data_IF_898275695641
#
_entry.id   IF_898275695641
#
_cell.length_a   1.000
_cell.length_b   1.000
_cell.length_c   1.000
_cell.angle_alpha   90.00
_cell.angle_beta   90.00
_cell.angle_gamma   90.00
#
_symmetry.space_group_name_H-M   'P 1'
#
loop_
_entity.id
_entity.type
_entity.pdbx_description
1 polymer ?
#
# COMPACT_ATOMS: atom_id res chain seq x y z
N UNK A 1 -0.72 -14.61 -9.55
CA UNK A 1 1.01 -14.74 -9.33
C UNK A 1 1.59 -14.22 -7.97
N UNK A 2 2.82 -14.26 -7.47
CA UNK A 2 3.44 -14.02 -6.98
C UNK A 2 4.95 -13.96 -6.57
N UNK A 3 5.94 -12.84 -5.87
CA UNK A 3 6.94 -12.19 -6.67
C UNK A 3 7.44 -12.83 -5.06
N UNK A 4 8.43 -13.38 -4.74
CA UNK A 4 8.83 -13.63 -3.63
C UNK A 4 10.27 -12.89 -3.25
N UNK A 5 10.17 -12.01 -2.30
CA UNK A 5 11.47 -11.57 -2.06
C UNK A 5 12.41 -11.46 -0.91
N UNK A 6 14.11 -11.67 -0.78
CA UNK A 6 14.21 -12.22 0.50
C UNK A 6 15.68 -11.28 0.76
N UNK A 7 15.76 -10.38 2.00
CA UNK A 7 16.62 -9.67 2.17
C UNK A 7 17.39 -10.18 3.35
N UNK A 8 18.59 -10.17 3.68
CA UNK A 8 19.80 -9.68 4.82
C UNK A 8 19.03 -8.82 5.57
N UNK A 9 18.64 -9.27 6.97
CA UNK A 9 18.33 -8.55 8.00
C UNK A 9 19.65 -8.25 8.67
N UNK A 10 20.18 -7.18 8.28
CA UNK A 10 21.30 -6.15 9.07
C UNK A 10 20.77 -4.72 9.41
N UNK A 11 20.35 -4.42 10.57
CA UNK A 11 20.02 -3.54 11.17
C UNK A 11 21.35 -2.11 10.95
N UNK A 12 20.96 -1.56 10.82
CA UNK A 12 21.73 -0.19 10.72
C UNK A 12 22.44 0.04 12.51
N UNK A 13 22.08 -0.11 13.79
CA UNK A 13 21.99 -0.01 15.14
C UNK A 13 23.48 -1.19 15.07
N UNK A 14 23.03 -1.92 14.65
CA UNK A 14 24.29 -3.12 15.24
C UNK A 14 25.72 -2.96 14.53
N UNK A 15 25.09 -2.48 13.07
CA UNK A 15 26.52 -2.19 12.06
C UNK A 15 27.08 -1.14 12.77
N UNK A 16 26.48 0.05 13.42
CA UNK A 16 26.75 0.95 14.49
C UNK A 16 27.59 0.78 15.85
N UNK A 17 27.30 -0.08 16.35
CA UNK A 17 27.46 -1.00 17.63
C UNK A 17 28.63 -1.84 17.37
N UNK A 18 28.57 -2.20 16.41
CA UNK A 18 30.35 -2.97 16.14
C UNK A 18 31.30 -2.35 15.27
N UNK A 19 31.12 -1.29 14.97
CA UNK A 19 31.62 0.01 14.14
C UNK A 19 32.64 0.51 14.75
N UNK A 20 32.26 0.79 16.35
CA UNK A 20 32.59 2.02 17.26
C UNK A 20 33.48 1.50 17.89
N UNK A 21 33.30 0.58 18.41
CA UNK A 21 35.34 -0.11 19.22
C UNK A 21 36.30 -0.49 18.07
N UNK A 22 35.87 -0.74 16.92
CA UNK A 22 36.74 -0.71 15.34
C UNK A 22 37.27 0.67 15.32
N UNK A 23 36.41 1.84 14.99
CA UNK A 23 36.60 3.30 14.70
C UNK A 23 37.87 3.42 15.93
N UNK A 24 37.04 3.10 17.61
CA UNK A 24 38.06 4.01 18.45
C UNK A 24 39.69 3.49 18.59
N UNK A 25 39.53 1.82 18.45
CA UNK A 25 40.35 0.87 18.47
C UNK A 25 41.77 1.56 16.75
N UNK A 26 41.60 1.93 16.03
CA UNK A 26 42.41 2.47 14.99
C UNK A 26 42.49 4.01 15.34
N UNK A 27 41.88 4.81 15.43
CA UNK A 27 41.99 6.16 16.21
C UNK A 27 43.11 5.97 17.21
N UNK A 28 43.31 4.94 18.26
CA UNK A 28 44.10 5.16 18.72
C UNK A 28 45.46 4.34 18.09
N UNK A 29 45.64 3.67 17.45
CA UNK A 29 46.62 3.04 16.93
C UNK A 29 47.28 4.57 16.08
N UNK A 30 46.54 5.41 15.38
CA UNK A 30 46.71 6.43 14.11
C UNK A 30 46.90 7.60 15.34
N UNK A 31 46.85 7.98 16.44
CA UNK A 31 47.00 8.94 17.25
C UNK A 31 46.22 10.27 16.71
N UNK A 32 45.07 9.51 15.75
CA UNK A 32 44.13 10.90 15.28
C UNK A 32 42.92 10.54 15.17
N UNK A 33 42.02 11.02 14.79
CA UNK A 33 40.74 11.27 14.40
C UNK A 33 40.71 10.47 12.70
N UNK A 34 39.65 9.01 12.63
CA UNK A 34 39.51 9.00 11.20
C UNK A 34 38.70 9.82 10.67
N UNK A 35 39.28 9.69 9.04
CA UNK A 35 38.31 10.57 8.31
C UNK A 35 36.82 9.83 7.69
N UNK A 36 36.16 10.53 7.26
CA UNK A 36 35.24 9.84 6.81
C UNK A 36 35.01 8.79 5.59
N UNK A 37 36.21 9.10 4.78
CA UNK A 37 36.37 7.79 4.05
C UNK A 37 37.14 6.94 4.85
N UNK A 38 37.44 7.38 5.64
CA UNK A 38 37.85 5.79 6.13
C UNK A 38 37.26 5.06 7.48
N UNK A 39 36.17 5.72 7.85
CA UNK A 39 34.96 5.02 8.74
C UNK A 39 34.33 4.23 8.07
N UNK A 40 33.97 5.04 6.80
CA UNK A 40 32.70 4.47 5.63
C UNK A 40 33.37 3.43 4.80
N UNK A 41 34.39 3.31 4.73
CA UNK A 41 35.73 1.69 4.48
C UNK A 41 35.73 0.49 5.37
N UNK A 42 35.87 1.27 6.63
CA UNK A 42 35.29 -0.07 7.74
C UNK A 42 33.88 -0.17 7.97
N UNK A 43 33.04 0.40 7.77
CA UNK A 43 31.59 0.34 7.53
C UNK A 43 31.02 -0.68 6.19
N UNK A 44 31.95 -0.42 5.71
CA UNK A 44 31.19 -1.70 4.26
C UNK A 44 31.82 -2.89 4.69
N UNK A 45 33.51 -3.32 4.90
CA UNK A 45 34.19 -4.14 5.48
C UNK A 45 33.55 -5.01 6.53
N UNK A 46 32.90 -4.48 7.36
CA UNK A 46 31.91 -4.54 8.65
C UNK A 46 30.65 -5.33 7.78
N UNK A 47 29.97 -4.48 7.54
CA UNK A 47 28.96 -5.11 6.20
C UNK A 47 29.27 -6.40 5.43
N UNK A 48 30.08 -6.76 4.85
CA UNK A 48 30.98 -7.62 4.15
C UNK A 48 30.95 -8.67 4.80
N UNK A 49 31.56 -8.64 6.14
CA UNK A 49 31.85 -9.79 7.11
C UNK A 49 30.06 -9.96 8.12
N UNK A 50 29.60 -9.42 8.26
CA UNK A 50 28.16 -9.71 9.05
C UNK A 50 27.28 -10.35 7.95
N UNK A 51 27.07 -9.67 6.66
CA UNK A 51 26.12 -10.23 5.90
C UNK A 51 26.52 -12.10 5.77
N UNK A 52 26.65 -12.98 5.79
CA UNK A 52 26.90 -13.86 5.90
C UNK A 52 26.27 -14.73 6.61
N UNK A 53 26.47 -13.71 8.04
CA UNK A 53 25.77 -14.06 9.20
C UNK A 53 24.13 -13.90 9.41
N UNK A 54 24.15 -12.99 8.54
CA UNK A 54 22.82 -12.06 8.68
C UNK A 54 21.69 -13.06 8.49
N UNK A 55 20.31 -13.17 8.88
CA UNK A 55 19.03 -13.58 9.16
C UNK A 55 18.82 -13.72 7.55
N UNK A 56 17.50 -13.89 6.85
CA UNK A 56 17.01 -13.71 5.78
C UNK A 56 15.09 -13.70 6.45
N UNK A 57 14.75 -12.25 5.81
CA UNK A 57 13.63 -12.03 6.10
C UNK A 57 13.01 -12.04 4.74
N UNK A 58 11.98 -13.11 4.38
CA UNK A 58 10.98 -13.01 3.27
C UNK A 58 10.25 -12.56 2.99
N UNK A 59 9.43 -11.73 2.09
CA UNK A 59 8.11 -11.09 1.61
C UNK A 59 7.54 -11.97 0.31
N UNK A 60 6.35 -12.08 0.72
CA UNK A 60 5.48 -12.25 -0.51
C UNK A 60 4.34 -11.52 -1.17
N UNK A 61 4.80 -10.89 -2.24
CA UNK A 61 3.69 -9.90 -2.97
C UNK A 61 2.49 -10.92 -3.70
N UNK A 62 1.34 -10.67 -3.73
CA UNK A 62 0.58 -11.50 -4.84
C UNK A 62 -0.10 -10.54 -5.65
N UNK A 63 -0.23 -10.98 -6.85
CA UNK A 63 -0.80 -10.07 -7.69
C UNK A 63 -1.55 -10.92 -8.93
N UNK A 64 -2.68 -9.90 -9.32
CA UNK A 64 -3.83 -10.69 -9.84
C UNK A 64 -3.85 -10.15 -11.17
N UNK A 65 -3.60 -10.55 -12.69
CA UNK A 65 -3.85 -10.05 -14.02
C UNK A 65 -5.02 -10.19 -13.78
N UNK A 66 -6.34 -9.30 -14.19
CA UNK A 66 -7.42 -9.51 -15.19
C UNK A 66 -7.52 -9.39 -16.32
N UNK A 67 -7.54 -10.10 -16.99
CA UNK A 67 -7.73 -9.55 -18.51
C UNK A 67 -8.85 -9.43 -19.14
N UNK A 68 -9.82 -9.60 -18.61
CA UNK A 68 -10.77 -8.90 -19.26
C UNK A 68 -10.73 -7.54 -19.01
N UNK A 69 -10.34 -6.89 -17.89
CA UNK A 69 -10.59 -5.50 -17.93
C UNK A 69 -9.25 -4.91 -18.46
N UNK A 70 -8.13 -5.78 -18.34
CA UNK A 70 -6.78 -5.37 -18.71
C UNK A 70 -5.92 -4.73 -17.08
N UNK A 71 -6.42 -4.91 -16.13
CA UNK A 71 -6.41 -4.75 -14.62
C UNK A 71 -5.22 -5.24 -14.23
N UNK A 72 -3.99 -4.91 -13.42
CA UNK A 72 -3.11 -5.40 -12.86
C UNK A 72 -3.18 -4.99 -11.29
N UNK A 73 -3.37 -5.65 -10.40
CA UNK A 73 -4.07 -5.57 -9.47
C UNK A 73 -2.98 -6.18 -8.08
N UNK A 74 -1.92 -5.49 -7.62
CA UNK A 74 -1.28 -5.96 -6.60
C UNK A 74 -1.55 -5.23 -5.54
N UNK A 75 -1.17 -6.53 -4.29
CA UNK A 75 -1.55 -6.87 -3.22
C UNK A 75 -0.40 -6.34 -2.23
N UNK A 76 -0.28 -4.77 -2.42
CA UNK A 76 0.02 -4.21 -1.29
C UNK A 76 -0.31 -2.80 -1.16
N UNK A 77 -0.38 -2.32 0.03
CA UNK A 77 -0.49 -0.91 0.29
C UNK A 77 0.77 -0.19 0.15
N UNK A 78 1.89 -0.06 -0.47
CA UNK A 78 3.00 0.82 -0.04
C UNK A 78 3.47 0.42 -2.14
N UNK A 79 3.52 1.77 -2.54
CA UNK A 79 3.68 2.21 -3.79
C UNK A 79 5.01 1.28 -4.33
N UNK A 80 6.25 1.84 -3.86
CA UNK A 80 7.53 1.34 -3.49
C UNK A 80 7.52 -0.59 -4.41
N UNK A 81 6.53 -1.35 -3.17
CA UNK A 81 6.57 -2.62 -3.55
C UNK A 81 6.16 -2.91 -4.51
N UNK A 82 5.29 -1.85 -5.33
CA UNK A 82 4.24 -2.53 -6.16
C UNK A 82 4.66 -2.11 -7.54
N UNK A 83 5.78 -1.10 -7.41
CA UNK A 83 6.35 -0.37 -8.56
C UNK A 83 7.69 -1.53 -8.83
N UNK A 84 8.48 -2.19 -7.54
CA UNK A 84 9.65 -2.88 -7.99
C UNK A 84 8.94 -4.61 -8.48
N UNK A 85 7.82 -4.76 -8.32
CA UNK A 85 6.54 -5.53 -8.94
C UNK A 85 6.79 -5.39 -10.25
N UNK A 86 6.39 -4.41 -10.80
CA UNK A 86 5.86 -4.15 -11.94
C UNK A 86 7.58 -3.53 -12.99
N UNK A 87 8.28 -3.60 -12.11
CA UNK A 87 9.93 -3.44 -12.70
C UNK A 87 10.44 -4.88 -12.62
N UNK A 88 10.41 -5.87 -12.19
CA UNK A 88 10.34 -7.38 -12.23
C UNK A 88 9.81 -7.95 -13.70
N UNK A 89 8.37 -7.82 -13.76
CA UNK A 89 7.37 -7.85 -14.98
C UNK A 89 7.72 -6.92 -16.00
N UNK A 90 8.42 -5.87 -16.08
CA UNK A 90 9.04 -4.93 -17.27
C UNK A 90 10.47 -5.65 -17.47
N UNK A 91 11.13 -5.95 -16.84
CA UNK A 91 12.34 -7.26 -17.01
C UNK A 91 12.21 -8.18 -17.36
N UNK A 92 11.02 -9.20 -17.26
CA UNK A 92 10.63 -10.40 -17.82
C UNK A 92 10.02 -10.47 -18.84
N UNK A 93 9.43 -9.09 -19.61
CA UNK A 93 8.21 -9.22 -20.86
C UNK A 93 9.08 -8.18 -21.81
N UNK A 94 10.36 -7.45 -21.23
CA UNK A 94 10.76 -6.06 -22.07
C UNK A 94 10.10 -5.27 -22.01
N UNK A 95 8.66 -5.13 -22.34
CA UNK A 95 7.35 -3.85 -21.86
C UNK A 95 6.53 -4.25 -20.82
N UNK A 96 6.05 -3.22 -20.68
CA UNK A 96 4.83 -3.09 -19.43
C UNK A 96 4.40 -1.84 -19.36
N UNK A 97 3.09 -1.18 -20.46
CA UNK A 97 2.58 -0.23 -20.53
C UNK A 97 1.64 -0.33 -19.37
N UNK A 98 1.75 0.09 -18.68
CA UNK A 98 1.19 0.24 -16.98
C UNK A 98 0.58 1.44 -16.75
N UNK A 99 -1.02 2.01 -16.29
CA UNK A 99 -0.90 3.13 -16.01
C UNK A 99 -1.74 3.18 -14.33
N UNK A 100 -1.62 4.26 -13.51
CA UNK A 100 -2.84 3.44 -12.44
C UNK A 100 -4.04 4.09 -12.57
N UNK A 101 -4.67 2.79 -11.96
CA UNK A 101 -6.08 2.98 -12.42
C UNK A 101 -6.84 4.01 -12.51
N UNK A 102 -6.66 4.58 -11.42
CA UNK A 102 -7.40 6.44 -11.29
C UNK A 102 -6.52 7.67 -11.41
N UNK A 103 -6.79 8.49 -11.90
CA UNK A 103 -6.48 9.73 -11.98
C UNK A 103 -6.08 10.91 -10.62
N UNK A 104 -4.90 10.40 -10.23
CA UNK A 104 -4.52 11.36 -8.86
C UNK A 104 -5.12 12.66 -8.69
N UNK A 105 -4.88 12.96 -10.07
CA UNK A 105 -4.90 14.37 -10.01
C UNK A 105 -6.09 15.13 -9.90
N UNK A 106 -7.50 14.34 -10.36
CA UNK A 106 -8.95 14.45 -10.42
C UNK A 106 -9.39 13.71 -8.65
N UNK A 107 -8.90 12.45 -8.14
CA UNK A 107 -9.22 12.13 -6.98
C UNK A 107 -9.31 12.62 -6.21
N UNK A 108 -8.01 13.91 -5.54
CA UNK A 108 -8.47 14.60 -4.45
C UNK A 108 -9.94 15.22 -4.22
N UNK A 109 -9.82 16.00 -5.50
CA UNK A 109 -11.39 16.55 -5.71
C UNK A 109 -12.59 16.16 -5.57
N UNK A 110 -12.30 14.81 -6.16
CA UNK A 110 -13.49 13.65 -5.73
C UNK A 110 -13.96 13.01 -4.78
N UNK A 111 -12.65 12.71 -3.93
CA UNK A 111 -12.68 12.50 -2.24
C UNK A 111 -13.27 13.63 -1.46
N UNK A 112 -12.87 14.98 -1.82
CA UNK A 112 -14.18 15.27 -1.41
C UNK A 112 -15.14 15.73 -1.65
N UNK A 113 -15.75 15.51 -2.57
CA UNK A 113 -17.19 15.52 -3.41
C UNK A 113 -18.11 14.72 -2.65
N UNK A 114 -17.07 13.07 -2.17
CA UNK A 114 -17.90 11.99 -1.77
C UNK A 114 -18.12 12.19 -0.40
N UNK A 115 -17.00 12.80 0.52
CA UNK A 115 -16.67 13.32 1.83
C UNK A 115 -18.13 14.36 1.78
N UNK A 116 -18.66 15.12 1.28
CA UNK A 116 -20.04 16.42 1.08
C UNK A 116 -21.14 15.10 0.98
N UNK A 117 -20.90 13.94 0.51
CA UNK A 117 -22.07 13.13 0.29
C UNK A 117 -22.80 13.22 -1.30
N UNK A 118 -22.21 13.88 -2.22
CA UNK A 118 -22.12 14.15 -3.36
C UNK A 118 -21.30 13.74 -4.29
N UNK A 119 -21.95 12.94 -5.60
CA UNK A 119 -21.56 12.53 -6.51
C UNK A 119 -20.83 11.01 -6.39
N UNK A 120 -21.62 10.42 -5.13
CA UNK A 120 -21.06 9.09 -4.44
C UNK A 120 -21.32 7.95 -5.53
N UNK A 121 -19.81 7.35 -5.99
CA UNK A 121 -19.82 5.75 -6.94
C UNK A 121 -20.94 5.57 -6.69
N UNK A 122 -21.54 4.87 -7.32
CA UNK A 122 -22.90 3.62 -7.23
C UNK A 122 -22.42 2.72 -6.85
N UNK A 123 -23.58 2.28 -6.06
CA UNK A 123 -23.28 1.48 -4.61
C UNK A 123 -22.67 1.55 -3.39
N UNK A 124 -21.79 2.60 -3.87
CA UNK A 124 -20.90 3.35 -2.18
C UNK A 124 -21.54 3.97 -1.37
N UNK A 125 -21.50 3.90 -0.17
CA UNK A 125 -22.06 4.75 0.97
C UNK A 125 -20.56 5.18 1.79
N UNK A 126 -20.48 6.12 2.34
CA UNK A 126 -19.34 7.13 3.18
C UNK A 126 -19.41 5.20 4.59
N UNK A 127 -18.40 5.26 4.76
CA UNK A 127 -17.63 4.56 5.84
C UNK A 127 -17.43 5.40 7.26
N UNK A 128 -16.87 5.09 8.18
CA UNK A 128 -16.89 5.34 9.39
C UNK A 128 -15.75 5.94 9.77
N UNK A 129 -14.98 6.10 8.66
CA UNK A 129 -13.14 6.75 8.95
C UNK A 129 -12.67 7.53 7.73
N UNK A 130 -11.94 8.56 8.03
CA UNK A 130 -11.92 9.72 6.91
C UNK A 130 -10.18 10.33 7.66
N UNK A 131 -9.47 10.75 6.17
CA UNK A 131 -8.37 11.75 7.25
C UNK A 131 -8.65 12.86 6.20
N UNK A 132 -7.82 14.24 6.54
CA UNK A 132 -7.70 15.26 6.03
C UNK A 132 -6.87 15.84 6.65
N UNK A 133 -5.78 16.56 5.60
CA UNK A 133 -4.99 17.09 5.70
C UNK A 133 -4.86 18.52 5.08
N UNK A 134 -4.54 19.67 5.82
CA UNK A 134 -4.07 21.43 5.77
C UNK A 134 -3.14 21.41 4.33
N UNK A 135 -3.46 22.22 3.26
CA UNK A 135 -2.59 22.27 2.03
C UNK A 135 -1.06 22.80 2.36
N UNK A 136 -1.07 23.62 3.53
CA UNK A 136 0.45 24.38 3.78
C UNK A 136 1.48 23.08 3.80
N UNK A 137 2.47 23.99 4.35
CA UNK A 137 3.59 23.57 5.06
C UNK A 137 3.57 22.67 6.24
N UNK A 138 2.95 22.97 7.24
CA UNK A 138 2.80 22.73 8.30
C UNK A 138 1.90 21.50 8.59
N UNK A 139 1.06 21.59 6.87
CA UNK A 139 0.37 19.93 7.00
C UNK A 139 -0.41 19.66 7.94
N UNK A 140 -0.87 20.71 8.52
CA UNK A 140 -1.98 20.12 9.84
C UNK A 140 -3.03 19.25 9.56
N UNK A 141 -3.17 18.32 10.62
CA UNK A 141 -4.10 17.06 9.75
C UNK A 141 -5.06 16.17 11.36
N UNK A 142 -6.25 15.90 10.75
CA UNK A 142 -7.05 15.09 11.41
C UNK A 142 -7.79 14.04 11.30
N UNK A 143 -8.21 12.87 11.61
CA UNK A 143 -8.64 11.66 11.33
C UNK A 143 -9.43 11.71 12.28
N UNK A 144 -10.45 11.11 11.68
CA UNK A 144 -11.74 10.64 11.85
C UNK A 144 -11.59 8.95 11.84
N UNK A 145 -11.92 8.26 12.93
CA UNK A 145 -12.58 7.27 13.37
C UNK A 145 -13.57 6.24 13.90
N UNK A 146 -14.28 5.49 13.48
CA UNK A 146 -15.44 5.23 13.88
C UNK A 146 -16.78 6.11 14.18
N UNK A 147 -16.49 7.24 13.61
CA UNK A 147 -17.22 8.84 13.54
C UNK A 147 -18.35 8.87 12.36
N UNK A 148 -19.53 9.20 12.24
CA UNK A 148 -20.12 9.68 11.12
C UNK A 148 -19.64 10.92 10.59
N UNK A 149 -19.63 10.63 9.10
CA UNK A 149 -18.76 11.30 8.46
C UNK A 149 -19.47 12.82 8.18
N UNK A 150 -20.94 12.02 8.12
CA UNK A 150 -22.14 13.39 7.62
C UNK A 150 -22.24 14.45 8.52
N UNK A 151 -21.55 14.22 9.80
CA UNK A 151 -21.64 15.55 11.28
C UNK A 151 -21.03 16.76 10.74
N UNK A 152 -21.51 17.43 11.22
CA UNK A 152 -21.28 19.34 10.92
C UNK A 152 -19.37 19.37 11.35
N UNK A 153 -18.97 18.47 12.52
CA UNK A 153 -17.81 18.39 12.43
C UNK A 153 -16.70 18.33 11.73
N UNK A 154 -17.16 17.31 11.39
CA UNK A 154 -16.52 16.56 10.19
C UNK A 154 -16.53 17.30 8.85
N UNK A 155 -17.86 17.78 8.62
CA UNK A 155 -17.82 18.85 7.18
C UNK A 155 -17.16 20.10 7.59
N UNK A 156 -17.01 20.91 8.56
CA UNK A 156 -16.40 22.11 9.19
C UNK A 156 -15.02 21.86 8.29
N UNK A 157 -14.66 20.68 8.83
CA UNK A 157 -12.81 20.88 8.35
C UNK A 157 -12.83 20.70 6.42
N UNK A 158 -13.48 20.51 5.99
CA UNK A 158 -13.46 20.47 4.66
C UNK A 158 -13.52 21.82 4.14
N UNK A 159 -13.44 22.92 4.95
CA UNK A 159 -13.50 24.14 4.44
C UNK A 159 -11.88 24.78 4.40
N UNK A 160 -10.80 24.24 5.58
CA UNK A 160 -9.74 24.29 5.42
C UNK A 160 -8.34 23.38 5.10
N UNK A 161 -8.77 22.31 4.70
CA UNK A 161 -8.25 20.60 4.78
C UNK A 161 -8.66 20.04 3.63
N UNK A 162 -7.90 19.31 2.64
CA UNK A 162 -7.53 18.47 2.01
C UNK A 162 -8.20 17.03 2.53
N UNK A 163 -9.19 16.09 1.66
CA UNK A 163 -9.73 14.36 2.07
C UNK A 163 -8.10 13.97 1.34
N UNK A 164 -7.41 13.31 2.28
CA UNK A 164 -6.32 12.07 1.62
C UNK A 164 -6.75 10.84 1.82
N UNK A 165 -7.78 10.35 2.91
CA UNK A 165 -8.08 9.17 2.91
C UNK A 165 -9.73 8.91 3.02
N UNK A 166 -10.86 8.20 2.19
CA UNK A 166 -11.46 8.01 2.43
C UNK A 166 -12.41 6.85 2.72
N UNK A 167 -12.69 6.25 3.74
CA UNK A 167 -13.66 4.83 4.11
C UNK A 167 -14.97 5.04 3.51
N UNK A 168 -15.10 3.85 2.50
CA UNK A 168 -15.98 3.72 1.66
C UNK A 168 -16.33 2.51 1.69
N UNK A 169 -17.78 2.17 1.59
CA UNK A 169 -18.56 0.68 1.95
C UNK A 169 -19.31 0.48 0.44
N UNK A 170 -19.50 -1.03 0.29
CA UNK A 170 -20.18 -1.26 -0.74
C UNK A 170 -21.11 -2.22 -0.03
N UNK A 171 -22.31 -2.21 0.12
CA UNK A 171 -23.62 -2.84 0.68
C UNK A 171 -23.77 -4.18 0.09
N UNK A 172 -23.51 -5.18 1.46
CA UNK A 172 -23.15 -6.58 1.58
C UNK A 172 -21.69 -7.16 0.77
N UNK A 173 -20.72 -6.27 0.59
CA UNK A 173 -19.82 -6.59 -0.63
C UNK A 173 -18.23 -6.19 -0.32
N UNK A 174 -18.03 -4.82 -0.40
CA UNK A 174 -16.90 -4.50 0.57
C UNK A 174 -16.40 -3.19 1.07
N UNK A 175 -15.73 -3.32 2.12
CA UNK A 175 -15.64 -2.16 2.99
C UNK A 175 -13.48 -1.47 2.57
N UNK A 176 -13.12 -0.56 1.94
CA UNK A 176 -11.86 0.11 2.07
C UNK A 176 -11.88 1.49 1.84
N UNK A 177 -10.22 1.60 2.44
CA UNK A 177 -9.83 3.04 2.75
C UNK A 177 -9.35 3.71 1.52
N UNK A 178 -10.02 4.52 0.48
CA UNK A 178 -9.36 5.01 -0.44
C UNK A 178 -8.36 6.18 -0.35
N UNK A 179 -7.05 5.93 -0.78
CA UNK A 179 -6.36 7.06 -0.82
C UNK A 179 -5.92 8.15 -1.66
N UNK A 180 -5.59 9.59 -1.69
CA UNK A 180 -5.29 10.68 -2.32
C UNK A 180 -4.46 10.13 -3.82
N UNK A 181 -3.77 9.25 -3.58
CA UNK A 181 -2.47 8.43 -4.51
C UNK A 181 -3.44 7.39 -4.99
N UNK A 182 -4.44 6.80 -5.23
CA UNK A 182 -4.90 6.09 -6.22
C UNK A 182 -4.64 4.35 -5.07
N UNK A 183 -4.12 4.37 -3.71
CA UNK A 183 -3.97 3.10 -2.97
C UNK A 183 -5.52 2.59 -2.42
N UNK A 184 -5.79 1.66 -2.56
CA UNK A 184 -6.96 0.72 -1.47
C UNK A 184 -6.26 0.18 -0.60
N UNK A 185 -6.78 1.08 0.78
CA UNK A 185 -5.98 -0.08 2.00
C UNK A 185 -7.19 -0.60 2.43
N UNK A 186 -6.67 -1.70 3.77
CA UNK A 186 -7.74 -2.12 4.38
C UNK A 186 -9.09 -2.37 3.89
N UNK A 187 -8.82 -3.77 2.50
CA UNK A 187 -9.95 -4.21 1.83
C UNK A 187 -10.02 -5.16 2.46
N UNK A 188 -11.84 -5.38 3.08
CA UNK A 188 -12.37 -6.30 3.36
C UNK A 188 -13.40 -6.76 3.06
N UNK A 189 -13.59 -8.21 2.64
CA UNK A 189 -15.10 -8.68 2.29
C UNK A 189 -15.86 -9.01 2.94
N UNK A 190 -17.03 -8.73 2.69
CA UNK A 190 -18.31 -9.07 3.80
C UNK A 190 -18.63 -10.20 4.01
N UNK A 191 -18.92 -10.69 4.99
CA UNK A 191 -18.86 -12.29 5.58
C UNK A 191 -19.22 -13.02 4.58
N UNK A 192 -20.62 -12.53 3.68
CA UNK A 192 -21.83 -13.51 2.78
C UNK A 192 -20.47 -13.89 2.08
N UNK A 193 -19.58 -13.02 1.69
CA UNK A 193 -18.82 -13.75 0.17
C UNK A 193 -17.40 -14.25 0.69
N UNK A 194 -17.21 -13.77 1.69
CA UNK A 194 -15.71 -15.00 2.50
C UNK A 194 -16.61 -16.21 2.73
N UNK A 195 -17.84 -16.56 3.30
CA UNK A 195 -18.76 -17.72 3.42
C UNK A 195 -18.88 -18.50 1.99
N UNK A 196 -18.88 -18.01 0.87
CA UNK A 196 -19.59 -18.39 -0.28
C UNK A 196 -19.00 -19.93 -0.75
N UNK A 197 -17.97 -20.10 -0.61
CA UNK A 197 -16.92 -21.70 -0.93
C UNK A 197 -16.73 -22.35 0.58
N UNK A 198 -17.25 -22.08 1.57
CA UNK A 198 -16.44 -22.91 3.18
C UNK A 198 -17.63 -24.25 2.85
N UNK A 199 -18.55 -24.44 2.25
CA UNK A 199 -19.09 -26.06 1.67
C UNK A 199 -17.91 -26.68 0.78
N UNK A 200 -17.22 -26.14 0.22
CA UNK A 200 -16.28 -27.01 -0.74
C UNK A 200 -15.00 -28.02 0.69
N UNK A 201 -15.15 -27.49 1.78
CA UNK A 201 -14.26 -27.82 1.81
C UNK A 201 -12.79 -27.72 1.94
N UNK A 202 -11.91 -28.69 2.34
CA UNK A 202 -10.31 -28.43 2.08
C UNK A 202 -9.90 -29.46 1.45
N UNK A 203 -10.27 -30.82 0.96
CA UNK A 203 -9.78 -31.77 0.33
C UNK A 203 -9.31 -31.63 -1.06
N UNK A 204 -9.81 -30.27 -1.94
CA UNK A 204 -9.49 -29.92 -2.98
C UNK A 204 -9.21 -27.82 -2.58
N UNK A 205 -7.78 -28.35 -2.39
CA UNK A 205 -7.15 -26.33 -1.55
C UNK A 205 -7.10 -25.80 -3.08
N UNK A 206 -6.79 -26.75 -4.41
CA UNK A 206 -6.80 -26.05 -5.42
C UNK A 206 -7.77 -25.51 -6.57
N UNK A 207 -8.92 -26.45 -6.36
CA UNK A 207 -10.12 -25.64 -6.62
C UNK A 207 -10.91 -24.78 -5.73
N UNK A 208 -10.83 -24.96 -4.43
CA UNK A 208 -11.34 -23.66 -3.77
C UNK A 208 -10.75 -22.30 -3.71
N UNK A 209 -8.99 -22.06 -4.22
CA UNK A 209 -8.68 -21.19 -4.39
C UNK A 209 -8.63 -20.74 -5.85
N UNK A 210 -8.97 -21.53 -6.69
CA UNK A 210 -9.74 -20.87 -7.91
C UNK A 210 -10.87 -20.55 -7.70
N UNK A 211 -11.98 -21.08 -7.19
CA UNK A 211 -13.09 -19.96 -6.56
C UNK A 211 -13.10 -18.90 -5.62
N UNK A 212 -12.65 -19.19 -4.95
CA UNK A 212 -12.23 -18.06 -4.38
C UNK A 212 -11.60 -16.33 -4.90
N UNK A 213 -10.64 -16.83 -5.56
CA UNK A 213 -10.02 -15.53 -6.47
C UNK A 213 -11.02 -15.60 -7.98
N UNK A 214 -12.02 -16.11 -8.59
CA UNK A 214 -13.19 -15.67 -9.31
C UNK A 214 -14.37 -14.84 -8.24
N UNK A 215 -14.78 -15.37 -7.37
CA UNK A 215 -15.19 -14.27 -6.24
C UNK A 215 -14.87 -13.17 -6.19
N UNK A 216 -13.25 -13.00 -5.72
CA UNK A 216 -12.72 -11.82 -5.29
C UNK A 216 -12.78 -11.06 -6.35
N UNK A 217 -12.01 -11.30 -7.11
CA UNK A 217 -11.89 -10.95 -9.03
C UNK A 217 -13.43 -10.25 -9.32
N UNK A 218 -14.69 -10.69 -9.09
CA UNK A 218 -16.01 -10.16 -9.40
C UNK A 218 -16.31 -9.18 -8.24
N UNK A 219 -15.81 -9.57 -6.95
CA UNK A 219 -16.24 -7.98 -6.47
C UNK A 219 -15.42 -7.01 -6.16
N UNK A 220 -13.94 -7.05 -6.74
CA UNK A 220 -13.02 -6.20 -6.70
C UNK A 220 -13.67 -5.26 -8.03
N UNK A 221 -13.84 -6.25 -9.40
CA UNK A 221 -14.41 -5.46 -10.98
C UNK A 221 -15.57 -4.40 -10.04
N UNK A 222 -16.81 -5.01 -9.54
CA UNK A 222 -18.07 -4.50 -8.74
C UNK A 222 -18.06 -3.38 -8.07
N UNK A 223 -16.43 -3.03 -7.36
CA UNK A 223 -16.09 -1.95 -6.46
C UNK A 223 -15.66 -1.10 -7.59
N UNK A 224 -14.45 -1.31 -8.40
CA UNK A 224 -13.47 -0.94 -9.20
C UNK A 224 -13.92 0.08 -10.36
N UNK A 225 -15.08 -0.47 -10.90
CA UNK A 225 -15.54 -0.06 -12.19
C UNK A 225 -16.17 1.28 -11.82
N UNK A 226 -17.58 1.19 -10.51
CA UNK A 226 -18.11 2.64 -10.57
C UNK A 226 -17.08 3.94 -9.85
N UNK A 227 -16.18 3.23 -9.46
CA UNK A 227 -15.08 4.75 -8.50
C UNK A 227 -14.55 4.65 -10.33
N UNK A 228 -13.96 3.99 -11.49
CA UNK A 228 -13.56 4.28 -12.40
C UNK A 228 -14.13 5.11 -13.25
N UNK A 229 -15.57 4.84 -13.29
CA UNK A 229 -16.54 5.85 -14.42
C UNK A 229 -17.07 7.22 -13.45
N UNK A 230 -16.99 7.44 -12.21
CA UNK A 230 -17.64 8.36 -11.80
C UNK A 230 -16.02 9.68 -11.97
N UNK A 231 -14.67 8.99 -12.00
CA UNK A 231 -13.81 9.86 -12.15
C UNK A 231 -13.61 10.42 -13.66
N UNK A 232 -14.08 9.67 -15.02
CA UNK A 232 -14.09 9.73 -16.07
C UNK A 232 -15.16 10.43 -16.38
N UNK A 233 -16.40 10.55 -15.50
CA UNK A 233 -17.49 11.29 -16.43
C UNK A 233 -17.60 12.98 -15.86
N UNK A 234 -16.19 13.51 -16.05
CA UNK A 234 -16.07 15.01 -16.20
C UNK A 234 -15.46 15.51 -17.17
#
# INVERSE_FOLDING_TARGET
FAVKRQEKVLPGSVVNEELAPKIDAMEQEKGRPLSRKEKQALKEELIQTLLPRAFSKSSVTTALYDKQQGWLLVDTSSASRAEELLALLRKAFGSLPAMPLLDNHQLNQQLHFWLQGKELPEGFQLGAEAELKAPDEEGAKVRFINHLLSADEVQSHLQDKLVTKLALEQDEKVTFLICEDGSIKRLKFHDLLSGSNEEMGWDDVIGRLDADLLLMTDALRHALLPLKANMTAQ
#
